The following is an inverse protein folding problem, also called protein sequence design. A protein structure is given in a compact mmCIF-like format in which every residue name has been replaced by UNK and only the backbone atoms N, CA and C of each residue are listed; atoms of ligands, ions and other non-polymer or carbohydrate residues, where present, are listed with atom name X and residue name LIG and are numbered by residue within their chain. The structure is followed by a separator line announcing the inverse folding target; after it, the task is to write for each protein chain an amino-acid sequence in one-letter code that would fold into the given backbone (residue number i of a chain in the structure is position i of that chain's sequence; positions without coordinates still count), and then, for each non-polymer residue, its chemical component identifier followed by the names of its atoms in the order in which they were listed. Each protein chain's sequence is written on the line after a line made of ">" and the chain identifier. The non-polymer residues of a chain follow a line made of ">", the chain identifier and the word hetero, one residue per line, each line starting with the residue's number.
data_IF_088243331060
#
_entry.id   IF_088243331060
#
_cell.length_a   1.000
_cell.length_b   1.000
_cell.length_c   1.000
_cell.angle_alpha   90.00
_cell.angle_beta   90.00
_cell.angle_gamma   90.00
#
_symmetry.space_group_name_H-M   'P 1'
#
loop_
_entity.id
_entity.type
_entity.pdbx_description
1 polymer ?
#
# COMPACT_ATOMS: atom_id res chain seq x y z
N UNK A 1 16.38 -11.31 39.40
CA UNK A 1 16.76 -10.48 38.31
C UNK A 1 14.76 -10.40 37.89
N UNK A 2 13.92 -9.20 37.71
CA UNK A 2 12.63 -9.62 37.64
C UNK A 2 12.89 -8.87 36.15
N UNK A 3 12.78 -9.69 34.81
CA UNK A 3 12.12 -9.76 33.71
C UNK A 3 10.40 -9.36 33.79
N UNK A 4 10.70 -7.72 33.34
CA UNK A 4 9.32 -6.86 32.96
C UNK A 4 9.07 -7.16 31.72
N UNK A 5 8.41 -8.61 31.50
CA UNK A 5 8.34 -9.05 29.89
C UNK A 5 6.59 -8.50 29.65
N UNK A 6 6.86 -6.64 29.71
CA UNK A 6 5.91 -6.34 29.44
C UNK A 6 5.62 -6.41 27.67
N UNK A 7 5.11 -7.14 27.45
CA UNK A 7 4.58 -7.22 26.06
C UNK A 7 3.94 -6.83 25.50
N UNK A 8 3.67 -5.36 25.26
CA UNK A 8 2.87 -4.50 25.06
C UNK A 8 1.97 -4.52 23.70
N UNK A 9 1.01 -5.55 23.77
CA UNK A 9 -0.11 -6.20 22.62
C UNK A 9 -0.66 -5.06 22.02
N UNK A 10 -0.05 -4.66 20.90
CA UNK A 10 -0.46 -3.74 19.64
C UNK A 10 -1.51 -4.26 19.46
N UNK A 11 -2.97 -3.88 19.42
CA UNK A 11 -4.14 -4.35 18.71
C UNK A 11 -3.97 -4.71 17.30
N UNK A 12 -5.01 -5.74 16.39
CA UNK A 12 -4.81 -5.81 15.23
C UNK A 12 -5.08 -4.32 14.04
N UNK A 13 -5.48 -3.67 14.92
CA UNK A 13 -6.45 -2.07 13.91
C UNK A 13 -5.14 -1.37 13.78
N UNK A 14 -4.69 -0.88 15.38
CA UNK A 14 -3.15 -0.56 15.26
C UNK A 14 -1.98 -0.80 14.25
N UNK A 15 -1.49 -2.05 14.16
CA UNK A 15 -0.79 -2.67 13.75
C UNK A 15 -1.26 -2.49 12.07
N UNK A 16 -2.66 -2.54 11.62
CA UNK A 16 -2.41 -2.26 10.09
C UNK A 16 -2.51 -0.36 9.57
N UNK A 17 -2.66 0.19 11.02
CA UNK A 17 -2.42 1.56 10.81
C UNK A 17 -1.13 1.71 10.49
N UNK A 18 -0.36 1.16 11.31
CA UNK A 18 0.95 1.24 11.37
C UNK A 18 2.10 1.33 10.34
N UNK A 19 1.62 -0.22 9.39
CA UNK A 19 1.49 -0.64 8.63
C UNK A 19 1.36 0.17 7.02
N UNK A 20 0.12 0.82 6.76
CA UNK A 20 -0.10 1.83 5.95
C UNK A 20 0.57 2.95 5.89
N UNK A 21 0.39 3.22 6.95
CA UNK A 21 1.69 4.70 7.40
C UNK A 21 3.02 4.19 7.02
N UNK A 22 3.30 3.16 7.03
CA UNK A 22 4.97 3.13 7.34
C UNK A 22 4.85 2.87 5.16
N UNK A 23 3.93 2.30 4.91
CA UNK A 23 4.07 1.63 3.40
C UNK A 23 3.92 3.40 2.51
N UNK A 24 2.88 4.30 3.20
CA UNK A 24 3.27 5.74 2.86
C UNK A 24 4.02 6.37 2.52
N UNK A 25 5.12 6.56 3.55
CA UNK A 25 6.09 7.36 4.06
C UNK A 25 7.28 6.26 2.83
N UNK A 26 7.17 5.06 2.58
CA UNK A 26 8.33 4.56 2.12
C UNK A 26 8.04 5.13 0.44
N UNK A 27 6.79 5.05 -0.01
CA UNK A 27 6.24 5.24 -1.22
C UNK A 27 6.91 6.73 -1.34
N UNK A 28 6.67 7.51 -0.37
CA UNK A 28 7.14 9.31 -0.44
C UNK A 28 8.56 9.45 -0.74
N UNK A 29 9.30 8.55 -0.01
CA UNK A 29 11.00 8.36 -0.01
C UNK A 29 11.47 7.96 -1.45
N UNK A 30 10.64 7.13 -1.89
CA UNK A 30 11.16 6.22 -3.18
C UNK A 30 11.12 7.48 -4.06
N UNK A 31 10.09 8.09 -4.35
CA UNK A 31 9.48 9.28 -5.06
C UNK A 31 10.40 10.30 -5.24
N UNK A 32 11.10 10.54 -3.82
CA UNK A 32 12.68 11.88 -3.82
C UNK A 32 13.54 10.82 -4.26
N UNK A 33 13.67 9.84 -4.52
CA UNK A 33 14.80 9.14 -5.10
C UNK A 33 15.64 8.90 -4.11
N UNK A 34 14.74 8.21 -2.94
CA UNK A 34 15.92 7.86 -1.79
C UNK A 34 15.55 5.64 -2.38
N UNK A 35 16.32 4.89 -1.76
CA UNK A 35 16.63 3.98 -2.24
C UNK A 35 16.37 2.75 -0.63
N UNK A 36 15.58 1.76 -1.07
CA UNK A 36 15.61 0.96 0.01
C UNK A 36 16.50 -0.24 0.30
N UNK A 37 16.90 -0.20 1.54
CA UNK A 37 18.46 -1.08 1.41
C UNK A 37 17.59 -2.76 2.04
N UNK A 38 18.40 -3.27 2.38
CA UNK A 38 18.09 -5.06 2.20
C UNK A 38 18.59 -4.90 3.83
N UNK A 39 18.35 -4.21 4.29
CA UNK A 39 18.58 -4.60 6.24
C UNK A 39 17.45 -3.76 6.75
N UNK A 40 17.02 -4.25 7.70
CA UNK A 40 15.38 -3.66 8.30
C UNK A 40 16.03 -3.46 9.55
N UNK A 41 15.00 -2.63 10.46
CA UNK A 41 15.08 -2.19 11.85
C UNK A 41 15.58 -2.93 12.98
N UNK A 42 15.79 -3.22 13.70
CA UNK A 42 15.81 -4.30 15.13
C UNK A 42 14.37 -4.02 15.55
N UNK A 43 14.08 -3.01 15.72
CA UNK A 43 12.99 -3.09 16.48
C UNK A 43 11.31 -3.01 15.98
N UNK A 44 11.13 -2.33 14.58
CA UNK A 44 9.88 -2.76 13.71
C UNK A 44 10.29 -3.76 12.84
N UNK A 45 11.62 -4.33 12.35
CA UNK A 45 11.71 -5.08 11.31
C UNK A 45 11.61 -4.56 9.67
N UNK A 46 11.19 -3.40 9.80
CA UNK A 46 11.22 -2.32 8.23
C UNK A 46 11.90 -1.99 7.99
N UNK A 47 12.18 -1.94 6.19
CA UNK A 47 13.66 -2.00 5.79
C UNK A 47 14.21 -0.34 5.92
N UNK A 48 15.46 -0.01 5.79
CA UNK A 48 16.07 1.22 6.12
C UNK A 48 15.93 2.03 4.44
N UNK A 49 15.93 3.04 4.73
CA UNK A 49 15.77 3.89 3.60
C UNK A 49 16.85 4.95 2.99
N UNK A 50 17.58 4.94 2.37
CA UNK A 50 18.99 5.41 1.93
C UNK A 50 18.63 6.89 0.83
N UNK A 51 18.94 7.52 1.46
CA UNK A 51 19.22 9.18 0.50
C UNK A 51 20.38 8.75 -0.60
N UNK A 52 20.69 9.75 -1.02
CA UNK A 52 21.48 10.10 -2.07
C UNK A 52 22.56 10.75 -1.90
N UNK A 53 22.75 10.98 -0.14
CA UNK A 53 23.76 11.86 0.24
C UNK A 53 24.35 10.78 1.62
N UNK A 54 23.47 9.72 1.53
CA UNK A 54 24.19 8.62 1.97
C UNK A 54 23.52 7.91 3.62
N UNK A 55 22.73 9.14 3.95
CA UNK A 55 21.72 9.07 5.40
C UNK A 55 20.86 7.97 5.15
N UNK A 56 20.93 6.99 6.61
CA UNK A 56 19.91 5.84 6.08
C UNK A 56 19.00 6.05 7.26
N UNK A 57 17.39 5.75 7.15
CA UNK A 57 16.55 6.48 8.22
C UNK A 57 15.52 4.94 8.22
N UNK A 58 15.09 4.75 9.25
CA UNK A 58 14.20 4.18 9.23
C UNK A 58 12.68 4.74 9.46
N UNK A 59 11.44 4.45 8.36
CA UNK A 59 10.13 5.68 8.58
C UNK A 59 9.33 5.38 9.72
N UNK A 60 9.38 4.53 10.11
CA UNK A 60 8.35 3.62 11.32
C UNK A 60 9.11 4.99 12.92
N UNK A 61 10.39 4.36 13.21
CA UNK A 61 10.94 4.84 14.22
C UNK A 61 11.84 5.79 13.69
N UNK A 62 11.75 6.92 12.80
CA UNK A 62 12.31 8.22 12.52
C UNK A 62 14.24 7.82 12.72
N UNK A 63 14.86 6.84 13.55
CA UNK A 63 15.75 6.47 13.75
C UNK A 63 17.19 7.13 12.71
N UNK A 64 17.78 7.56 12.75
CA UNK A 64 18.66 7.42 11.74
C UNK A 64 19.96 6.51 11.90
N UNK A 65 20.46 6.01 10.82
CA UNK A 65 21.92 4.62 11.24
C UNK A 65 22.34 5.08 9.91
N UNK A 66 23.87 5.68 10.74
CA UNK A 66 24.89 6.35 9.87
C UNK A 66 25.79 4.96 10.31
N UNK A 67 25.87 4.26 9.35
CA UNK A 67 27.14 3.02 9.31
C UNK A 67 28.33 3.41 9.35
N UNK A 68 28.69 4.96 9.17
CA UNK A 68 29.85 5.67 9.46
C UNK A 68 29.94 6.32 10.52
N UNK A 69 29.48 5.97 12.05
CA UNK A 69 29.31 6.25 13.07
C UNK A 69 30.82 6.50 13.77
N UNK A 70 31.87 7.29 14.05
CA UNK A 70 33.13 8.10 14.47
C UNK A 70 32.19 9.44 14.40
N UNK A 71 31.25 9.65 15.15
CA UNK A 71 30.14 10.95 15.68
C UNK A 71 28.85 10.63 15.35
N UNK A 72 28.08 11.39 16.17
CA UNK A 72 26.61 11.49 15.71
C UNK A 72 26.17 12.35 15.42
N UNK A 73 25.60 12.80 14.41
CA UNK A 73 25.66 13.79 13.89
C UNK A 73 23.94 14.78 14.58
N UNK A 74 23.84 15.64 15.15
CA UNK A 74 22.42 16.25 15.65
C UNK A 74 21.51 16.29 15.09
N UNK A 75 20.20 15.80 15.58
CA UNK A 75 18.77 15.86 14.89
C UNK A 75 18.69 16.75 14.33
N UNK A 76 18.43 16.86 12.85
CA UNK A 76 18.15 17.75 11.71
C UNK A 76 16.80 17.99 11.68
N UNK A 77 16.61 19.34 12.52
CA UNK A 77 15.17 20.12 12.61
C UNK A 77 14.94 19.81 11.26
N UNK A 78 13.58 19.28 11.00
CA UNK A 78 12.76 19.81 9.42
C UNK A 78 12.21 20.77 9.86
N UNK A 79 12.73 21.96 10.25
CA UNK A 79 11.48 23.10 10.42
C UNK A 79 11.77 23.63 8.69
N UNK A 80 10.18 24.12 8.03
CA UNK A 80 10.29 25.04 7.45
C UNK A 80 10.58 24.81 5.80
N UNK A 81 10.78 23.44 5.50
CA UNK A 81 10.63 23.63 3.90
C UNK A 81 8.94 23.48 3.31
N UNK A 82 8.15 24.82 3.32
CA UNK A 82 6.98 24.28 2.78
C UNK A 82 7.69 24.88 1.07
N UNK A 83 7.47 24.13 0.12
CA UNK A 83 7.88 24.72 -0.86
C UNK A 83 6.66 25.59 -1.33
N UNK A 84 7.05 26.52 -1.82
CA UNK A 84 6.59 27.92 -2.24
C UNK A 84 5.62 27.52 -3.59
N UNK A 85 4.71 26.23 -3.24
CA UNK A 85 3.88 26.01 -4.89
C UNK A 85 3.31 27.67 -5.99
N UNK A 86 4.05 27.77 -7.34
CA UNK A 86 3.71 28.97 -8.20
C UNK A 86 2.24 28.60 -7.92
N UNK A 87 2.23 29.80 -7.85
CA UNK A 87 0.54 30.11 -7.92
C UNK A 87 0.41 30.00 -9.38
N UNK A 88 -0.56 29.14 -9.55
CA UNK A 88 -1.03 29.23 -11.05
C UNK A 88 -2.03 30.48 -11.04
N UNK A 89 -1.45 31.34 -12.06
CA UNK A 89 -2.43 31.97 -12.53
C UNK A 89 -3.65 31.57 -13.04
N UNK A 90 -4.96 31.81 -12.60
CA UNK A 90 -6.34 31.13 -13.29
C UNK A 90 -6.31 31.75 -14.64
N UNK A 91 -5.79 30.07 -15.20
CA UNK A 91 -6.10 30.01 -17.12
C UNK A 91 -7.07 30.21 -17.22
N UNK A 92 -8.04 31.35 -17.93
CA UNK A 92 -9.46 31.59 -18.77
C UNK A 92 -9.36 30.52 -20.09
N UNK A 93 -10.03 29.23 -19.43
CA UNK A 93 -10.44 28.48 -20.48
C UNK A 93 -11.20 28.90 -21.49
N UNK A 94 -10.73 29.11 -22.91
CA UNK A 94 -10.96 29.21 -24.15
C UNK A 94 -11.35 27.77 -24.86
N UNK A 95 -12.58 27.47 -25.53
CA UNK A 95 -12.88 26.28 -25.76
C UNK A 95 -12.46 26.01 -27.14
N UNK A 96 -10.82 24.94 -26.74
CA UNK A 96 -10.27 24.18 -27.77
C UNK A 96 -11.11 23.65 -27.91
N UNK A 97 -11.21 23.26 -29.70
CA UNK A 97 -12.04 22.10 -30.10
C UNK A 97 -10.73 21.36 -31.06
N UNK A 98 -10.31 20.40 -30.12
CA UNK A 98 -9.21 19.39 -30.69
C UNK A 98 -10.08 18.18 -31.66
N UNK A 99 -9.77 18.81 -32.99
CA UNK A 99 -9.75 17.40 -33.87
C UNK A 99 -9.15 16.13 -34.28
N UNK A 100 -9.15 14.95 -33.27
CA UNK A 100 -8.47 14.14 -32.71
C UNK A 100 -8.30 13.34 -34.48
N UNK A 101 -7.37 13.35 -35.02
CA UNK A 101 -6.60 12.84 -36.09
C UNK A 101 -5.89 11.61 -35.62
N UNK A 102 -6.94 10.03 -35.38
CA UNK A 102 -5.73 9.13 -35.06
C UNK A 102 -5.18 8.67 -36.15
N UNK A 103 -3.56 9.06 -36.56
CA UNK A 103 -2.94 8.45 -37.17
C UNK A 103 -2.18 6.98 -36.81
N UNK A 104 -2.61 6.18 -37.45
CA UNK A 104 -2.18 4.97 -36.75
C UNK A 104 -0.83 4.48 -37.33
N UNK A 105 0.20 4.82 -36.29
CA UNK A 105 1.41 4.52 -36.17
C UNK A 105 1.42 3.02 -36.74
N UNK A 106 2.45 2.78 -38.39
CA UNK A 106 2.83 1.29 -38.62
C UNK A 106 4.09 0.88 -37.68
N UNK A 107 3.64 -0.25 -37.37
CA UNK A 107 4.59 -1.18 -36.44
C UNK A 107 5.82 -1.47 -37.05
N UNK A 108 6.97 -0.88 -36.65
CA UNK A 108 8.10 -1.00 -36.92
C UNK A 108 8.53 -1.97 -36.40
N UNK A 109 9.07 -3.06 -37.01
CA UNK A 109 10.17 -3.73 -36.59
C UNK A 109 11.28 -3.92 -35.26
N UNK A 110 10.84 -5.14 -34.34
CA UNK A 110 11.98 -4.66 -32.79
C UNK A 110 13.09 -5.50 -33.48
N UNK A 111 14.73 -4.93 -33.31
CA UNK A 111 15.72 -6.44 -33.16
C UNK A 111 15.37 -6.98 -32.17
N UNK A 112 15.28 -8.58 -32.53
CA UNK A 112 15.55 -9.26 -31.57
C UNK A 112 16.77 -9.26 -30.48
N UNK A 113 16.41 -8.65 -29.43
CA UNK A 113 17.60 -9.31 -28.50
C UNK A 113 17.87 -10.85 -28.14
N UNK A 114 18.92 -11.39 -28.30
CA UNK A 114 19.21 -12.68 -28.43
C UNK A 114 19.17 -13.12 -26.75
N UNK A 115 18.19 -14.02 -26.52
CA UNK A 115 17.88 -14.53 -25.02
C UNK A 115 19.21 -15.09 -24.68
N UNK A 116 19.69 -14.68 -23.17
CA UNK A 116 20.92 -15.41 -22.69
C UNK A 116 20.15 -16.83 -22.32
N UNK A 117 20.70 -17.70 -22.89
CA UNK A 117 19.98 -19.30 -22.51
C UNK A 117 20.88 -19.81 -21.16
N UNK A 118 20.35 -19.06 -20.31
CA UNK A 118 20.70 -20.17 -18.67
C UNK A 118 19.84 -21.01 -18.44
N UNK A 119 20.21 -22.02 -17.91
CA UNK A 119 19.74 -23.25 -17.78
C UNK A 119 18.88 -22.86 -16.17
N UNK A 120 17.70 -22.73 -16.33
CA UNK A 120 16.30 -22.43 -15.47
C UNK A 120 16.46 -24.31 -15.18
N UNK A 121 16.54 -24.20 -13.48
CA UNK A 121 16.22 -25.47 -12.98
C UNK A 121 15.02 -25.58 -12.93
N UNK A 122 14.19 -26.80 -13.45
CA UNK A 122 12.58 -27.06 -13.33
C UNK A 122 12.03 -26.54 -11.45
N UNK A 123 11.46 -25.57 -11.97
CA UNK A 123 10.75 -24.94 -10.82
C UNK A 123 9.79 -25.72 -11.02
N UNK A 124 9.59 -26.51 -9.40
CA UNK A 124 8.59 -27.87 -8.70
C UNK A 124 7.04 -27.36 -9.20
N UNK A 125 6.31 -27.80 -9.60
CA UNK A 125 5.36 -27.87 -10.20
C UNK A 125 4.18 -28.30 -9.08
N UNK A 126 4.52 -27.89 -7.70
CA UNK A 126 3.73 -27.72 -6.32
C UNK A 126 2.85 -26.39 -5.93
N UNK A 127 3.26 -25.16 -6.49
CA UNK A 127 3.06 -24.44 -6.06
C UNK A 127 2.10 -23.48 -6.83
N UNK A 128 1.72 -24.10 -8.17
CA UNK A 128 0.30 -23.66 -9.06
C UNK A 128 -0.54 -24.70 -7.98
N UNK A 129 -1.08 -25.56 -7.45
CA UNK A 129 -2.17 -25.65 -6.74
C UNK A 129 -2.64 -24.94 -5.86
N UNK A 130 -1.81 -23.99 -4.92
CA UNK A 130 -1.84 -23.57 -3.95
C UNK A 130 -2.63 -22.22 -4.28
N UNK A 131 -2.46 -21.63 -5.07
CA UNK A 131 -3.27 -20.57 -6.05
C UNK A 131 -4.79 -20.39 -6.10
N UNK A 132 -5.04 -21.57 -6.64
CA UNK A 132 -6.09 -21.67 -6.81
C UNK A 132 -7.25 -21.50 -5.24
N UNK A 133 -6.73 -22.54 -4.49
CA UNK A 133 -7.90 -22.93 -3.02
C UNK A 133 -7.67 -21.22 -2.21
N UNK A 134 -6.35 -20.22 -2.51
CA UNK A 134 -6.56 -18.93 -1.75
C UNK A 134 -7.97 -17.90 -2.66
N UNK A 135 -8.10 -18.16 -3.71
CA UNK A 135 -9.37 -17.48 -4.08
C UNK A 135 -10.62 -17.44 -3.67
N UNK A 136 -11.08 -18.79 -3.34
CA UNK A 136 -12.33 -18.61 -2.64
C UNK A 136 -12.28 -18.33 -1.12
N UNK A 137 -11.58 -18.08 -0.64
CA UNK A 137 -11.03 -17.66 0.82
C UNK A 137 -11.11 -16.24 0.84
N UNK A 138 -10.20 -15.33 0.08
CA UNK A 138 -10.02 -14.28 -0.19
C UNK A 138 -11.48 -13.67 -0.53
N UNK A 139 -12.52 -14.29 -1.10
CA UNK A 139 -14.28 -13.78 -1.06
C UNK A 139 -14.42 -13.71 -0.25
N UNK A 140 -14.68 -14.68 0.71
CA UNK A 140 -15.55 -14.91 1.63
C UNK A 140 -15.48 -13.70 2.86
N UNK A 141 -13.91 -13.78 3.05
CA UNK A 141 -13.17 -12.22 3.71
C UNK A 141 -13.98 -10.81 4.27
N UNK A 142 -14.16 -10.84 2.51
CA UNK A 142 -14.44 -9.32 2.15
C UNK A 142 -16.16 -9.29 1.99
N UNK A 143 -16.41 -10.60 1.93
CA UNK A 143 -18.36 -10.24 2.56
C UNK A 143 -18.55 -10.15 3.63
N UNK A 144 -17.86 -11.02 4.86
CA UNK A 144 -17.70 -10.66 6.11
C UNK A 144 -17.68 -9.12 6.53
N UNK A 145 -16.59 -9.04 6.05
CA UNK A 145 -16.18 -7.27 6.03
C UNK A 145 -17.13 -6.20 6.13
N UNK A 146 -17.87 -6.40 4.38
CA UNK A 146 -18.94 -5.63 4.26
C UNK A 146 -20.39 -5.60 5.29
N UNK A 147 -20.33 -6.95 5.45
CA UNK A 147 -21.90 -7.07 6.51
C UNK A 147 -21.69 -6.23 7.53
N UNK A 148 -20.21 -6.41 8.48
CA UNK A 148 -20.17 -5.94 10.04
C UNK A 148 -19.76 -4.43 9.73
N UNK A 149 -19.60 -3.99 8.37
CA UNK A 149 -19.16 -2.33 8.20
C UNK A 149 -20.66 -1.58 8.13
N UNK A 150 -21.91 -2.53 7.29
CA UNK A 150 -23.12 -2.42 7.08
C UNK A 150 -23.99 -2.65 8.73
N UNK A 151 -23.32 -3.12 9.18
CA UNK A 151 -24.25 -3.19 10.54
C UNK A 151 -23.40 -2.00 11.54
N UNK A 152 -22.66 -1.48 11.70
CA UNK A 152 -22.21 -0.49 12.25
C UNK A 152 -23.09 0.99 11.72
N UNK A 153 -23.02 0.74 10.51
CA UNK A 153 -24.16 1.48 10.18
C UNK A 153 -25.90 1.92 10.60
N UNK A 154 -25.95 0.74 10.18
CA UNK A 154 -27.10 0.47 10.99
C UNK A 154 -27.05 0.88 12.39
N UNK A 155 -26.16 1.14 13.09
CA UNK A 155 -26.34 1.15 15.09
C UNK A 155 -25.90 2.87 14.61
N UNK A 156 -25.50 3.59 13.87
CA UNK A 156 -25.45 4.86 13.57
C UNK A 156 -26.35 5.91 12.99
N UNK A 157 -26.89 5.11 12.00
CA UNK A 157 -28.16 6.18 11.11
C UNK A 157 -29.71 6.26 11.92
N UNK A 158 -30.10 7.50 12.23
CA UNK A 158 -30.98 7.35 12.72
C UNK A 158 -32.34 7.83 11.60
N UNK A 159 -32.34 7.44 10.06
CA UNK A 159 -33.50 7.47 9.17
C UNK A 159 -34.02 6.42 8.92
N UNK A 160 -34.48 6.01 9.28
CA UNK A 160 -35.94 5.16 8.75
C UNK A 160 -35.61 4.31 7.72
N UNK A 161 -35.59 5.09 6.63
CA UNK A 161 -35.34 5.04 5.27
C UNK A 161 -34.56 4.39 4.41
N UNK A 162 -32.99 5.09 5.44
CA UNK A 162 -31.82 4.28 5.07
C UNK A 162 -31.91 2.82 5.66
N UNK A 163 -31.79 3.08 7.14
CA UNK A 163 -32.09 1.62 7.76
C UNK A 163 -32.90 0.31 7.11
N UNK A 164 -33.67 0.92 6.26
CA UNK A 164 -34.68 -0.37 5.59
C UNK A 164 -33.88 -0.81 4.28
N UNK A 165 -33.26 0.38 3.23
CA UNK A 165 -32.40 -0.19 2.60
C UNK A 165 -30.86 -1.32 2.77
N UNK A 166 -30.76 -0.50 3.91
CA UNK A 166 -29.74 -1.87 4.58
C UNK A 166 -29.73 -3.16 4.61
N UNK A 167 -30.82 -2.97 5.30
CA UNK A 167 -31.65 -4.04 5.68
C UNK A 167 -32.17 -5.15 4.46
N UNK A 168 -32.84 -4.40 3.18
CA UNK A 168 -33.28 -5.34 2.03
C UNK A 168 -31.47 -5.57 1.64
N UNK A 169 -30.56 -4.92 1.56
CA UNK A 169 -29.36 -5.16 0.76
C UNK A 169 -28.63 -6.36 1.80
N UNK A 170 -28.42 -6.40 3.07
CA UNK A 170 -28.32 -7.82 3.77
C UNK A 170 -29.06 -8.87 3.14
N UNK A 171 -30.26 -8.96 3.10
CA UNK A 171 -30.94 -9.93 2.92
C UNK A 171 -30.99 -10.51 1.29
N UNK A 172 -30.12 -9.91 0.22
CA UNK A 172 -29.50 -9.97 -0.74
C UNK A 172 -28.36 -10.68 -1.22
N UNK A 173 -27.77 -10.33 0.13
CA UNK A 173 -26.01 -10.66 0.39
C UNK A 173 -26.42 -12.34 0.70
N UNK A 174 -26.96 -12.61 1.72
CA UNK A 174 -27.66 -13.40 2.42
C UNK A 174 -28.33 -14.60 1.52
N UNK A 175 -28.89 -14.23 0.47
CA UNK A 175 -29.55 -15.08 -0.65
C UNK A 175 -28.74 -15.59 -1.45
N UNK A 176 -27.39 -14.63 -1.88
CA UNK A 176 -26.14 -15.25 -2.53
C UNK A 176 -25.72 -16.28 -2.00
N UNK A 177 -25.49 -16.16 -0.46
CA UNK A 177 -24.76 -16.87 -0.06
C UNK A 177 -24.87 -17.88 0.22
N UNK A 178 -26.34 -18.53 0.38
CA UNK A 178 -27.23 -19.88 0.23
C UNK A 178 -27.26 -20.58 -0.73
N UNK A 179 -27.09 -20.01 -1.78
CA UNK A 179 -27.35 -20.45 -3.43
C UNK A 179 -25.97 -20.77 -3.80
N UNK A 180 -24.83 -20.25 -3.08
CA UNK A 180 -23.05 -21.05 -3.38
C UNK A 180 -23.50 -22.08 -2.61
N UNK A 181 -23.98 -22.37 -1.26
CA UNK A 181 -23.41 -23.04 -0.63
C UNK A 181 -24.48 -24.59 -0.39
N UNK A 182 -25.42 -24.22 -1.25
CA UNK A 182 -26.32 -25.33 -1.65
C UNK A 182 -25.66 -26.35 -2.47
#
# INVERSE_FOLDING_TARGET
>A
MQSNDNKLYISPVEYKKREDEASGKMGELLLRGWSMQGNSCEDCMVPFMKSKQGDEICVVCDRNFRKDSKKPIPQLIIADFVPQLPVIEEVKEEPVKVETKVQVVKETVQPQVPLPQKAYAPIRSQEIDQRQQDSATYGSITLTNKVNDLLEQLVKEKDLSQIQRIIETIDKIKSVQEKHFS
#
